data_IF_450358285808
#
_entry.id   IF_450358285808
#
_cell.length_a   1.000
_cell.length_b   1.000
_cell.length_c   1.000
_cell.angle_alpha   90.00
_cell.angle_beta   90.00
_cell.angle_gamma   90.00
#
_symmetry.space_group_name_H-M   'P 1'
#
loop_
_entity.id
_entity.type
_entity.pdbx_description
1 polymer ?
#
# COMPACT_ATOMS: atom_id res chain seq x y z
N UNK A 1 17.43 -27.74 -26.82
CA UNK A 1 17.25 -26.31 -26.22
C UNK A 1 16.34 -25.86 -25.20
N UNK A 2 16.89 -26.40 -23.79
CA UNK A 2 15.92 -26.41 -22.53
C UNK A 2 15.14 -25.01 -22.38
N UNK A 3 14.40 -26.09 -21.60
CA UNK A 3 12.89 -25.20 -21.55
C UNK A 3 13.67 -24.24 -19.90
N UNK A 4 13.20 -23.28 -20.05
CA UNK A 4 13.39 -22.12 -18.33
C UNK A 4 12.40 -22.64 -17.93
N UNK A 5 12.40 -23.82 -17.32
CA UNK A 5 11.51 -23.76 -15.86
C UNK A 5 11.88 -22.76 -14.81
N UNK A 6 10.91 -21.65 -14.62
CA UNK A 6 10.91 -20.62 -13.63
C UNK A 6 11.11 -21.56 -12.38
N UNK A 7 11.99 -21.18 -11.42
CA UNK A 7 11.92 -21.95 -10.19
C UNK A 7 10.95 -21.52 -9.31
N UNK A 8 10.08 -22.46 -9.41
CA UNK A 8 8.77 -22.31 -8.15
C UNK A 8 9.84 -22.05 -6.80
N UNK A 9 9.92 -21.11 -6.04
CA UNK A 9 10.49 -20.35 -5.14
C UNK A 9 9.04 -21.10 -3.95
N UNK A 10 9.35 -22.09 -3.15
CA UNK A 10 8.44 -22.54 -2.03
C UNK A 10 9.20 -21.97 -0.76
N UNK A 11 8.39 -20.99 -0.31
CA UNK A 11 8.65 -20.26 0.85
C UNK A 11 7.68 -20.93 2.21
N UNK A 12 8.72 -21.14 3.19
CA UNK A 12 7.88 -21.54 4.42
C UNK A 12 7.48 -21.01 5.18
N UNK A 13 6.39 -20.92 5.71
CA UNK A 13 4.95 -20.15 6.04
C UNK A 13 5.35 -18.81 7.14
N UNK A 14 4.56 -17.53 6.85
CA UNK A 14 3.94 -17.03 7.98
C UNK A 14 2.99 -16.17 7.24
N UNK A 15 1.59 -15.59 7.78
CA UNK A 15 0.51 -14.95 7.49
C UNK A 15 0.34 -14.84 5.55
N UNK A 16 -0.82 -15.55 5.12
CA UNK A 16 -0.72 -15.66 3.60
C UNK A 16 -1.20 -14.93 2.84
N UNK A 17 -2.03 -13.76 3.14
CA UNK A 17 -2.13 -12.21 2.19
C UNK A 17 -1.07 -11.46 1.72
N UNK A 18 -0.41 -11.31 2.78
CA UNK A 18 1.36 -10.71 2.93
C UNK A 18 2.00 -10.99 1.81
N UNK A 19 1.60 -12.75 1.39
CA UNK A 19 2.80 -13.41 0.30
C UNK A 19 1.99 -12.94 -0.85
N UNK A 20 0.95 -12.70 -0.97
CA UNK A 20 0.41 -12.85 -2.61
C UNK A 20 1.10 -11.16 -3.25
N UNK A 21 0.28 -10.21 -2.93
CA UNK A 21 1.15 -8.44 -2.92
C UNK A 21 2.65 -8.02 -2.70
N UNK A 22 3.43 -9.05 -1.63
CA UNK A 22 4.65 -9.28 -1.95
C UNK A 22 5.29 -9.94 -3.09
N UNK A 23 4.82 -10.78 -3.66
CA UNK A 23 5.18 -11.71 -4.71
C UNK A 23 4.88 -10.89 -6.50
N UNK A 24 3.32 -10.45 -5.79
CA UNK A 24 3.37 -9.57 -6.88
C UNK A 24 4.48 -8.53 -7.20
N UNK A 25 5.14 -7.82 -6.40
CA UNK A 25 5.86 -6.60 -6.30
C UNK A 25 7.14 -7.14 -6.66
N UNK A 26 7.65 -8.90 -5.78
CA UNK A 26 8.92 -9.14 -6.47
C UNK A 26 9.24 -9.78 -8.15
N UNK A 27 7.62 -10.05 -8.61
CA UNK A 27 7.49 -10.01 -9.75
C UNK A 27 7.72 -8.95 -10.82
N UNK A 28 6.94 -8.04 -10.86
CA UNK A 28 7.12 -6.57 -11.58
C UNK A 28 8.20 -5.85 -11.02
N UNK A 29 8.87 -5.86 -9.80
CA UNK A 29 9.71 -4.40 -9.08
C UNK A 29 10.80 -5.31 -8.95
N UNK A 30 10.76 -6.55 -8.95
CA UNK A 30 11.92 -6.78 -8.27
C UNK A 30 12.62 -6.75 -7.04
N UNK A 31 11.81 -5.97 -6.08
CA UNK A 31 12.05 -6.37 -4.78
C UNK A 31 10.57 -6.60 -3.72
N UNK A 32 10.92 -6.61 -2.50
CA UNK A 32 9.64 -6.85 -1.81
C UNK A 32 9.06 -6.00 -1.29
N UNK A 33 7.53 -5.99 -1.22
CA UNK A 33 6.20 -5.06 -1.04
C UNK A 33 6.85 -4.44 0.50
N UNK A 34 7.42 -5.22 1.34
CA UNK A 34 8.03 -4.90 2.67
C UNK A 34 8.30 -3.27 2.77
N UNK A 35 9.37 -2.95 1.41
CA UNK A 35 9.75 -1.33 1.72
C UNK A 35 8.89 -0.57 2.07
N UNK A 36 7.66 -1.11 1.04
CA UNK A 36 6.49 0.20 1.89
C UNK A 36 5.63 -0.08 2.43
N UNK A 37 6.00 -1.09 3.87
CA UNK A 37 5.06 -0.92 4.89
C UNK A 37 5.94 -0.17 6.09
N UNK A 38 4.76 0.71 6.38
CA UNK A 38 5.33 1.55 7.38
C UNK A 38 5.77 3.03 6.84
N UNK A 39 5.45 3.22 5.32
CA UNK A 39 5.79 4.73 4.95
C UNK A 39 4.42 5.36 4.71
N UNK A 40 4.79 6.88 4.72
CA UNK A 40 3.73 7.93 4.89
C UNK A 40 2.80 7.28 5.66
N UNK A 41 1.44 7.81 5.23
CA UNK A 41 0.07 7.81 5.98
C UNK A 41 -0.60 7.06 5.73
N UNK A 42 -0.61 6.17 4.63
CA UNK A 42 -1.27 5.36 4.30
C UNK A 42 -0.84 3.55 3.99
N UNK A 43 0.50 3.84 3.50
CA UNK A 43 1.43 2.65 3.28
C UNK A 43 1.48 1.80 4.62
N UNK A 44 0.49 0.66 5.50
CA UNK A 44 0.40 -0.03 6.47
C UNK A 44 -0.47 -0.25 7.11
N UNK A 45 -0.60 -0.59 8.33
CA UNK A 45 -1.83 -1.24 9.08
C UNK A 45 -2.70 0.00 9.24
N UNK A 46 -3.99 0.18 8.85
CA UNK A 46 -4.75 1.58 9.08
C UNK A 46 -4.48 2.70 7.98
N UNK A 47 -4.72 3.57 7.50
CA UNK A 47 -4.89 4.64 6.76
C UNK A 47 -5.26 5.87 7.13
N UNK A 48 -4.73 6.87 7.13
CA UNK A 48 -5.38 8.37 6.94
C UNK A 48 -5.17 9.71 6.79
N UNK A 49 -5.96 10.82 6.42
CA UNK A 49 -5.33 11.85 6.53
C UNK A 49 -5.00 12.38 4.90
N UNK A 50 -3.78 13.18 4.32
CA UNK A 50 -3.38 13.60 3.49
C UNK A 50 -2.31 12.38 2.72
N UNK A 51 -1.93 11.69 1.76
CA UNK A 51 -0.90 11.42 1.53
C UNK A 51 0.17 12.46 1.18
N UNK A 52 1.57 11.60 1.51
CA UNK A 52 2.84 12.75 1.63
C UNK A 52 3.16 12.82 0.65
N UNK A 53 3.44 11.76 -0.61
CA UNK A 53 3.45 11.59 -2.08
C UNK A 53 3.04 10.71 -3.07
N UNK A 54 3.41 10.83 -3.90
CA UNK A 54 2.80 9.62 -4.90
C UNK A 54 2.77 7.88 -4.92
N UNK A 55 3.70 7.55 -3.90
CA UNK A 55 4.10 6.12 -3.23
C UNK A 55 3.23 6.39 -2.32
N UNK A 56 2.74 7.40 -1.36
CA UNK A 56 1.63 7.34 -0.37
C UNK A 56 0.26 7.18 -0.91
N UNK A 57 0.26 7.93 -2.13
CA UNK A 57 -1.11 8.29 -2.95
C UNK A 57 -1.73 6.89 -3.39
N UNK A 58 -0.52 5.38 -3.77
CA UNK A 58 -0.56 4.35 -4.54
C UNK A 58 -1.65 3.90 -3.09
N UNK A 59 -0.85 3.48 -2.09
CA UNK A 59 -1.61 3.19 -0.75
C UNK A 59 -2.85 3.40 -0.24
N UNK A 60 -3.14 4.70 -0.43
CA UNK A 60 -4.50 5.19 -0.10
C UNK A 60 -5.55 4.42 -1.48
N UNK A 61 -5.03 4.43 -2.35
CA UNK A 61 -5.72 3.79 -3.17
C UNK A 61 -6.10 2.27 -2.97
N UNK A 62 -4.97 1.39 -2.60
CA UNK A 62 -4.99 0.45 -2.32
C UNK A 62 -5.91 -0.14 -1.24
N UNK A 63 -6.25 0.87 -0.16
CA UNK A 63 -6.80 0.56 0.61
C UNK A 63 -8.28 1.27 0.58
N UNK A 64 -8.55 1.63 0.14
CA UNK A 64 -9.76 2.10 -0.86
C UNK A 64 -10.41 1.58 -1.44
N UNK A 65 -9.45 -0.05 -2.48
CA UNK A 65 -10.11 -0.74 -3.25
C UNK A 65 -10.50 -2.10 -2.41
N UNK A 66 -9.77 -2.01 -1.01
CA UNK A 66 -9.85 -3.09 -0.33
C UNK A 66 -11.57 -2.60 0.66
N UNK A 67 -12.06 -1.89 0.82
CA UNK A 67 -12.95 -1.14 1.39
C UNK A 67 -13.97 -0.92 0.42
N UNK A 68 -13.54 -1.11 -1.19
CA UNK A 68 -14.81 -1.05 -2.14
C UNK A 68 -14.88 -2.18 -1.89
N UNK A 69 -13.91 -3.57 -2.60
CA UNK A 69 -14.83 -4.33 -2.17
C UNK A 69 -15.78 -5.24 -1.10
N UNK A 70 -15.89 -4.37 -0.04
CA UNK A 70 -16.61 -4.58 1.08
C UNK A 70 -18.04 -4.49 1.23
N UNK A 71 -17.80 -2.92 0.38
CA UNK A 71 -19.21 -1.89 0.33
C UNK A 71 -19.86 -2.08 -0.85
N UNK A 72 -19.35 -3.04 -2.01
CA UNK A 72 -20.21 -3.68 -3.21
C UNK A 72 -20.47 -5.28 -2.78
N UNK A 73 -19.94 -5.64 -1.49
CA UNK A 73 -20.83 -6.92 -0.98
C UNK A 73 -19.73 -8.13 -1.80
N UNK A 74 -18.99 -8.05 -2.23
CA UNK A 74 -18.27 -8.82 -3.05
C UNK A 74 -17.28 -9.82 -1.56
N UNK A 75 -17.06 -8.64 -1.21
CA UNK A 75 -16.13 -9.67 0.31
C UNK A 75 -17.19 -9.10 1.54
N UNK A 76 -16.49 -10.02 2.52
CA UNK A 76 -17.26 -10.04 3.61
C UNK A 76 -16.91 -9.10 4.53
N UNK A 77 -16.01 -8.92 5.17
CA UNK A 77 -14.57 -7.87 6.16
C UNK A 77 -13.37 -7.84 5.80
N UNK A 78 -12.76 -6.69 6.19
CA UNK A 78 -11.36 -6.43 5.77
C UNK A 78 -10.84 -7.14 6.92
N UNK A 79 -11.07 -7.92 7.69
CA UNK A 79 -10.06 -8.81 8.39
C UNK A 79 -10.15 -10.52 7.46
N UNK A 80 -10.96 -10.70 7.30
CA UNK A 80 -11.17 -11.75 5.77
C UNK A 80 -9.97 -11.65 4.59
N UNK A 81 -9.92 -10.80 4.23
CA UNK A 81 -9.18 -10.30 3.16
C UNK A 81 -7.75 -9.98 3.16
N UNK A 82 -7.55 -10.16 4.38
CA UNK A 82 -6.12 -10.87 5.08
C UNK A 82 -5.79 -12.13 5.16
N UNK A 83 -6.29 -12.90 5.12
CA UNK A 83 -6.62 -14.45 4.81
C UNK A 83 -6.55 -15.32 3.83
N UNK A 84 -7.41 -14.74 2.79
CA UNK A 84 -7.96 -15.31 1.69
C UNK A 84 -6.98 -15.00 0.40
N UNK A 85 -6.55 -16.33 0.13
CA UNK A 85 -5.61 -16.61 -0.66
C UNK A 85 -6.21 -16.28 -2.21
N UNK A 86 -5.55 -15.77 -3.41
CA UNK A 86 -6.22 -15.57 -4.46
C UNK A 86 -5.34 -16.39 -5.74
N UNK A 87 -6.09 -16.40 -6.94
CA UNK A 87 -4.95 -17.10 -8.17
C UNK A 87 -4.59 -15.82 -8.91
N UNK A 88 -3.15 -16.07 -9.30
CA UNK A 88 -2.68 -15.35 -9.99
C UNK A 88 -1.39 -15.55 -10.71
N UNK A 89 -0.50 -15.32 -11.56
CA UNK A 89 0.39 -15.54 -12.40
C UNK A 89 1.41 -14.17 -12.47
N UNK A 90 2.84 -14.43 -12.85
CA UNK A 90 3.73 -13.86 -13.65
C UNK A 90 4.08 -13.83 -14.56
N UNK A 91 3.85 -13.28 -15.90
CA UNK A 91 4.41 -13.37 -16.93
C UNK A 91 5.18 -12.49 -17.53
N UNK A 92 6.43 -12.27 -17.67
CA UNK A 92 7.10 -11.25 -18.42
C UNK A 92 7.05 -9.95 -17.78
N UNK A 93 7.82 -10.10 -16.24
CA UNK A 93 7.38 -9.50 -15.09
C UNK A 93 6.13 -8.50 -14.99
N UNK A 94 4.94 -9.36 -15.59
CA UNK A 94 3.68 -8.69 -15.31
C UNK A 94 2.78 -9.51 -14.46
N UNK A 95 2.25 -9.15 -13.44
CA UNK A 95 1.42 -10.03 -12.81
C UNK A 95 -0.13 -10.02 -13.15
N UNK A 96 -0.30 -10.84 -13.52
CA UNK A 96 -1.94 -10.74 -14.23
C UNK A 96 -2.94 -11.87 -12.94
N UNK A 97 -3.70 -11.35 -13.12
CA UNK A 97 -5.27 -11.86 -11.85
C UNK A 97 -5.74 -13.16 -13.30
N UNK A 98 -5.54 -15.03 -12.56
CA UNK A 98 -6.49 -15.42 -12.93
C UNK A 98 -7.77 -15.58 -12.96
N UNK A 99 -8.75 -16.31 -13.82
CA UNK A 99 -9.79 -16.69 -13.59
C UNK A 99 -10.14 -17.85 -14.47
N UNK A 100 -11.25 -18.66 -13.29
CA UNK A 100 -12.46 -18.34 -12.28
C UNK A 100 -11.99 -18.18 -11.58
N UNK A 101 -12.59 -17.39 -10.40
CA UNK A 101 -12.55 -17.21 -9.26
C UNK A 101 -13.77 -16.57 -8.56
N UNK A 102 -13.62 -16.56 -6.91
CA UNK A 102 -14.79 -16.14 -6.67
C UNK A 102 -15.03 -14.72 -6.70
N UNK A 103 -15.60 -13.38 -6.60
CA UNK A 103 -15.60 -12.63 -6.60
C UNK A 103 -14.68 -11.65 -5.80
N UNK A 104 -14.33 -11.74 -4.33
CA UNK A 104 -13.78 -11.73 -3.12
C UNK A 104 -12.18 -11.69 -3.84
N UNK A 105 -11.54 -12.87 -4.07
CA UNK A 105 -10.45 -13.01 -4.56
C UNK A 105 -10.06 -12.13 -5.64
N UNK A 106 -10.96 -11.94 -6.52
CA UNK A 106 -10.84 -11.31 -8.20
C UNK A 106 -10.45 -9.77 -7.80
N UNK A 107 -11.60 -9.15 -6.64
CA UNK A 107 -11.15 -7.62 -6.14
C UNK A 107 -9.53 -7.75 -5.51
N UNK A 108 -9.30 -9.00 -4.63
CA UNK A 108 -8.18 -8.59 -3.83
C UNK A 108 -6.94 -8.89 -5.31
N UNK A 109 -7.43 -9.51 -5.83
CA UNK A 109 -5.83 -9.65 -7.04
C UNK A 109 -5.67 -8.59 -7.46
N UNK A 110 -6.80 -8.19 -8.07
CA UNK A 110 -7.07 -6.52 -8.65
C UNK A 110 -6.44 -5.46 -7.83
N UNK A 111 -6.74 -5.02 -6.98
CA UNK A 111 -6.32 -4.09 -6.30
C UNK A 111 -4.92 -4.36 -5.84
N UNK A 112 -4.03 -5.75 -5.63
CA UNK A 112 -2.75 -6.26 -5.41
C UNK A 112 -1.74 -5.91 -6.68
N UNK A 113 -2.89 -5.79 -7.63
CA UNK A 113 -1.61 -6.05 -8.87
C UNK A 113 -2.06 -4.11 -9.45
N UNK A 114 -3.31 -3.40 -9.03
CA UNK A 114 -2.99 -2.19 -9.10
C UNK A 114 -1.99 -1.30 -8.27
N UNK A 115 -1.84 -1.56 -7.39
CA UNK A 115 -0.63 -1.17 -6.28
C UNK A 115 0.46 -0.75 -6.42
N UNK A 116 0.61 -2.39 -6.71
CA UNK A 116 2.47 -2.70 -7.48
C UNK A 116 2.41 -1.85 -8.88
N UNK A 117 1.58 -1.96 -9.51
CA UNK A 117 1.75 -1.27 -10.92
C UNK A 117 1.86 0.20 -10.60
N UNK A 118 1.13 0.81 -9.74
CA UNK A 118 1.55 2.33 -9.44
C UNK A 118 2.85 2.58 -8.67
N UNK A 119 3.36 1.67 -7.86
CA UNK A 119 4.65 1.58 -7.57
C UNK A 119 6.03 1.90 -8.04
N UNK A 120 5.58 0.92 -9.60
CA UNK A 120 6.20 0.96 -10.52
C UNK A 120 6.64 2.67 -10.99
N UNK A 121 5.64 3.24 -10.64
CA UNK A 121 6.33 4.89 -11.42
C UNK A 121 7.10 5.37 -10.66
N UNK A 122 7.51 5.16 -9.29
CA UNK A 122 8.55 5.77 -8.45
C UNK A 122 9.43 5.21 -8.16
N UNK A 123 10.65 5.42 -7.43
CA UNK A 123 12.09 5.07 -7.17
C UNK A 123 11.68 4.32 -5.80
N UNK A 124 12.28 3.28 -5.19
CA UNK A 124 12.28 2.43 -4.40
C UNK A 124 12.01 3.73 -3.25
N UNK A 125 11.00 3.42 -2.04
CA UNK A 125 11.47 4.08 -0.80
C UNK A 125 13.01 3.83 -0.03
N UNK A 126 14.01 4.66 0.39
CA UNK A 126 15.08 4.84 0.91
C UNK A 126 14.97 4.94 2.19
N UNK A 127 13.90 4.91 2.74
CA UNK A 127 13.69 5.45 4.21
C UNK A 127 12.12 5.25 4.68
N UNK A 128 12.01 4.69 5.70
CA UNK A 128 10.55 4.85 6.06
C UNK A 128 9.75 6.08 6.51
N UNK A 129 9.71 6.46 5.58
CA UNK A 129 9.60 8.58 5.83
C UNK A 129 7.78 8.05 6.79
N UNK A 130 7.79 8.73 7.90
CA UNK A 130 6.25 8.94 8.93
C UNK A 130 5.25 9.66 8.17
N UNK A 131 4.92 9.66 8.75
CA UNK A 131 3.45 10.36 8.60
C UNK A 131 3.68 11.91 8.79
N UNK A 132 3.48 12.71 8.92
CA UNK A 132 3.68 14.28 9.03
C UNK A 132 2.14 14.74 9.36
N UNK A 133 1.73 14.61 10.67
CA UNK A 133 0.31 15.25 10.52
C UNK A 133 0.01 16.28 9.85
N UNK A 134 -0.33 16.64 8.83
CA UNK A 134 -0.70 18.13 8.63
C UNK A 134 -1.16 19.25 9.94
N UNK A 135 -0.08 19.53 10.33
CA UNK A 135 0.02 20.31 11.33
C UNK A 135 -0.04 21.55 10.67
N UNK A 136 -1.30 22.48 10.68
CA UNK A 136 -1.88 23.50 10.34
C UNK A 136 -0.77 24.49 10.46
N UNK A 137 0.41 25.57 9.94
CA UNK A 137 1.26 26.27 10.38
C UNK A 137 1.18 26.50 11.39
N UNK A 138 1.40 26.37 12.58
CA UNK A 138 1.35 26.71 13.90
C UNK A 138 0.82 28.31 14.18
N UNK A 139 0.05 28.84 14.01
CA UNK A 139 0.21 30.08 14.90
C UNK A 139 1.23 30.35 15.75
N UNK A 140 2.13 30.60 15.19
CA UNK A 140 3.08 31.15 15.97
C UNK A 140 2.39 31.84 16.96
N UNK A 141 2.48 31.67 18.31
CA UNK A 141 1.96 31.84 19.73
C UNK A 141 3.08 33.15 19.64
N UNK A 142 2.63 34.61 19.31
CA UNK A 142 3.24 35.63 19.83
C UNK A 142 3.36 35.31 21.47
N UNK A 143 4.95 35.27 21.65
CA UNK A 143 5.05 34.74 23.06
C UNK A 143 4.62 35.81 24.07
N UNK A 144 3.53 35.40 24.96
CA UNK A 144 2.82 36.13 25.74
C UNK A 144 3.87 37.95 26.46
N UNK A 145 5.07 38.19 25.58
CA UNK A 145 6.45 38.55 26.33
C UNK A 145 6.03 40.18 25.36
N UNK A 146 5.94 40.13 24.47
CA UNK A 146 5.66 41.38 22.78
C UNK A 146 4.59 42.57 23.13
N UNK A 147 3.74 42.48 24.12
CA UNK A 147 2.33 43.12 23.91
C UNK A 147 2.35 44.00 25.49
N UNK A 148 3.54 43.96 25.98
CA UNK A 148 3.84 44.96 27.33
C UNK A 148 4.62 46.33 26.91
N UNK A 149 4.72 47.40 25.80
CA UNK A 149 5.41 48.10 25.72
C UNK A 149 4.95 49.48 25.09
N UNK A 150 3.90 48.76 24.04
CA UNK A 150 2.80 50.07 23.49
C UNK A 150 1.55 50.52 24.35
N UNK A 151 1.94 50.52 25.38
CA UNK A 151 0.56 51.19 26.47
C UNK A 151 1.29 52.01 27.01
N UNK A 152 2.38 52.79 26.36
CA UNK A 152 2.69 53.65 27.30
C UNK A 152 3.46 55.01 26.47
N UNK A 153 2.28 55.80 26.23
CA UNK A 153 2.69 56.96 25.53
C UNK A 153 1.14 58.09 25.28
#
# INVERSE_FOLDING_TARGET
MEIFASKLQKANGDIRVLWNLNQMAVCKLGYSAIAYNGYGCWCGVGGSGKPMDGIDTCCMYHDKCYDKAVADGACSNVPFEYINDYSWNCYLKEPNCTEPQDPCKQYLCWCDKIVVDCWGNYPPPQSKSSCVPHVNPVQKKKTFFEEAIMFRA
#
